data_IF_824979538912
#
_entry.id   IF_824979538912
#
_cell.length_a   1.000
_cell.length_b   1.000
_cell.length_c   1.000
_cell.angle_alpha   90.00
_cell.angle_beta   90.00
_cell.angle_gamma   90.00
#
_symmetry.space_group_name_H-M   'P 1'
#
loop_
_entity.id
_entity.type
_entity.pdbx_description
1 polymer ?
#
# COMPACT_ATOMS: atom_id res chain seq x y z
N UNK A 1 14.46 22.68 -7.51
CA UNK A 1 13.64 21.15 -8.05
C UNK A 1 14.88 20.34 -7.77
N UNK A 2 14.92 19.41 -6.49
CA UNK A 2 15.85 18.57 -5.95
C UNK A 2 15.27 17.47 -6.63
N UNK A 3 15.91 16.68 -7.17
CA UNK A 3 15.17 15.22 -7.19
C UNK A 3 15.45 14.31 -6.31
N UNK A 4 15.25 14.38 -5.45
CA UNK A 4 15.30 12.97 -4.17
C UNK A 4 14.94 11.59 -4.54
N UNK A 5 15.94 10.87 -5.24
CA UNK A 5 15.23 9.52 -5.56
C UNK A 5 15.43 9.26 -4.18
N UNK A 6 15.41 8.41 -3.05
CA UNK A 6 15.59 8.13 -2.35
C UNK A 6 16.18 6.61 -2.51
N UNK A 7 17.41 6.45 -2.06
CA UNK A 7 17.39 4.87 -2.50
C UNK A 7 17.20 3.98 -1.29
N UNK A 8 16.79 2.93 -1.92
CA UNK A 8 16.40 1.73 -0.83
C UNK A 8 17.34 1.12 0.03
N UNK A 9 17.59 1.42 1.13
CA UNK A 9 18.48 0.97 2.06
C UNK A 9 18.19 -0.53 2.85
N UNK A 10 18.69 -1.53 1.53
CA UNK A 10 18.08 -3.22 1.69
C UNK A 10 18.93 -3.27 3.12
N UNK A 11 18.08 -4.13 4.02
CA UNK A 11 19.02 -4.57 5.21
C UNK A 11 20.39 -5.15 4.50
N UNK A 12 21.35 -5.47 5.45
CA UNK A 12 22.63 -6.29 4.88
C UNK A 12 22.23 -8.03 4.47
N UNK A 13 22.49 -8.58 3.51
CA UNK A 13 21.94 -9.81 3.21
C UNK A 13 22.21 -10.85 3.61
N UNK A 14 22.71 -10.44 5.05
CA UNK A 14 22.80 -11.68 6.34
C UNK A 14 21.26 -11.74 7.09
N UNK A 15 20.41 -11.26 7.19
CA UNK A 15 19.17 -11.17 8.32
C UNK A 15 18.28 -11.87 7.20
N UNK A 16 17.83 -11.85 6.34
CA UNK A 16 16.99 -12.38 5.99
C UNK A 16 17.01 -13.80 4.83
N UNK A 17 18.11 -14.21 4.98
CA UNK A 17 18.83 -15.17 3.66
C UNK A 17 17.55 -16.85 3.65
N UNK A 18 17.14 -16.97 5.12
CA UNK A 18 15.96 -17.82 5.28
C UNK A 18 14.52 -17.99 4.80
N UNK A 19 14.48 -16.63 4.24
CA UNK A 19 12.63 -16.11 4.22
C UNK A 19 12.63 -16.10 2.06
N UNK A 20 12.08 -17.62 2.29
CA UNK A 20 11.80 -18.40 0.90
C UNK A 20 10.59 -17.92 -0.12
N UNK A 21 9.79 -17.52 0.55
CA UNK A 21 8.52 -17.10 0.27
C UNK A 21 7.89 -15.78 -0.11
N UNK A 22 9.25 -15.15 -0.92
CA UNK A 22 9.08 -13.52 -1.43
C UNK A 22 8.77 -14.09 -2.95
N UNK A 23 8.08 -13.06 -3.63
CA UNK A 23 8.09 -13.05 -5.21
C UNK A 23 7.83 -11.39 -5.13
N UNK A 24 9.22 -10.80 -5.96
CA UNK A 24 8.96 -9.51 -6.73
C UNK A 24 8.36 -9.66 -8.20
N UNK A 25 7.21 -8.63 -8.33
CA UNK A 25 6.34 -8.78 -8.84
C UNK A 25 6.05 -7.45 -9.39
N UNK A 26 6.09 -6.83 -10.24
CA UNK A 26 6.27 -5.46 -10.91
C UNK A 26 4.91 -5.42 -11.52
N UNK A 27 3.85 -4.23 -11.42
CA UNK A 27 2.71 -4.16 -12.02
C UNK A 27 2.26 -2.60 -11.92
N UNK A 28 1.51 -2.42 -12.21
CA UNK A 28 0.57 -1.13 -11.83
C UNK A 28 -0.31 -1.05 -10.62
N UNK A 29 -0.72 0.12 -9.79
CA UNK A 29 -1.53 0.31 -9.05
C UNK A 29 -2.55 0.07 -9.57
N UNK A 30 -3.10 1.07 -10.58
CA UNK A 30 -4.49 0.94 -11.13
C UNK A 30 -4.91 -0.60 -11.91
N UNK A 31 -3.80 -1.75 -12.31
CA UNK A 31 -4.31 -2.87 -12.63
C UNK A 31 -3.54 -3.95 -11.90
N UNK A 32 -3.55 -4.17 -10.88
CA UNK A 32 -2.96 -5.51 -10.07
C UNK A 32 -2.45 -6.92 -10.42
N UNK A 33 -1.14 -7.59 -11.00
CA UNK A 33 -1.38 -8.76 -11.44
C UNK A 33 -1.71 -9.57 -10.78
N UNK A 34 -3.17 -9.69 -9.74
CA UNK A 34 -3.74 -10.59 -9.07
C UNK A 34 -5.18 -10.79 -9.84
N UNK A 35 -5.49 -12.39 -9.46
CA UNK A 35 -6.89 -12.32 -9.49
C UNK A 35 -8.04 -11.98 -8.50
N UNK A 36 -9.20 -11.83 -9.07
CA UNK A 36 -9.98 -11.29 -7.75
C UNK A 36 -10.04 -11.80 -7.00
N UNK A 37 -9.89 -11.47 -5.31
CA UNK A 37 -10.36 -12.10 -4.13
C UNK A 37 -9.22 -13.10 -4.07
N UNK A 38 -8.22 -12.92 -4.45
CA UNK A 38 -6.72 -14.07 -3.86
C UNK A 38 -5.96 -13.50 -2.63
N UNK A 39 -5.86 -12.34 -2.28
CA UNK A 39 -5.23 -12.00 -1.47
C UNK A 39 -5.85 -11.78 -0.21
N UNK A 40 -5.29 -12.12 0.87
CA UNK A 40 -5.72 -12.17 2.35
C UNK A 40 -5.48 -10.86 3.03
N UNK A 41 -4.40 -9.83 2.62
CA UNK A 41 -3.54 -8.74 3.15
C UNK A 41 -3.36 -8.04 2.04
N UNK A 42 -3.40 -6.47 1.82
CA UNK A 42 -2.27 -5.75 1.06
C UNK A 42 -1.75 -4.90 2.13
N UNK A 43 -0.44 -3.90 1.43
CA UNK A 43 -0.26 -3.34 2.52
C UNK A 43 0.68 -2.50 2.01
N UNK A 44 0.31 -1.17 2.16
CA UNK A 44 0.62 -0.11 1.60
C UNK A 44 1.64 1.07 2.82
N UNK A 45 3.22 0.92 2.49
CA UNK A 45 3.65 1.74 3.26
C UNK A 45 4.25 3.02 2.82
N UNK A 46 3.98 3.98 3.13
CA UNK A 46 4.07 5.70 2.36
C UNK A 46 4.23 5.44 0.99
N UNK A 47 3.05 4.72 0.45
CA UNK A 47 2.82 4.88 -0.71
C UNK A 47 1.40 5.35 -1.26
N UNK A 48 0.65 5.66 -0.67
CA UNK A 48 -1.11 5.85 -0.84
C UNK A 48 -1.37 7.60 -1.41
N UNK A 49 -0.35 7.81 -0.45
CA UNK A 49 -0.12 9.28 -1.26
C UNK A 49 0.18 9.73 -2.39
N UNK A 50 1.64 9.27 -2.75
CA UNK A 50 2.42 9.24 -4.00
C UNK A 50 1.10 8.68 -5.45
N UNK A 51 -0.12 8.43 -4.85
CA UNK A 51 -1.04 7.50 -6.10
C UNK A 51 -1.57 8.90 -7.00
N UNK A 52 -1.61 9.31 -8.03
CA UNK A 52 -2.14 10.05 -8.70
C UNK A 52 -3.60 10.43 -8.10
N UNK A 53 -4.56 8.90 -8.94
CA UNK A 53 -5.54 8.72 -8.80
C UNK A 53 -5.98 7.31 -7.82
N UNK A 54 -5.65 8.00 -6.50
CA UNK A 54 -6.35 7.10 -5.51
C UNK A 54 -7.30 5.89 -4.67
N UNK A 55 -8.10 6.64 -5.58
CA UNK A 55 -9.59 6.20 -6.08
C UNK A 55 -9.57 5.02 -6.27
N UNK A 56 -9.14 4.97 -8.27
CA UNK A 56 -9.01 3.93 -8.87
C UNK A 56 -8.00 2.91 -8.14
N UNK A 57 -7.08 3.32 -7.63
CA UNK A 57 -6.17 1.94 -6.97
C UNK A 57 -6.69 1.75 -5.95
N UNK A 58 -7.81 2.34 -4.97
CA UNK A 58 -8.51 1.36 -3.91
C UNK A 58 -9.37 0.63 -4.45
N UNK A 59 -9.87 0.54 -5.58
CA UNK A 59 -10.96 -0.16 -6.39
C UNK A 59 -10.08 -1.26 -6.55
N UNK A 60 -9.20 -1.06 -7.24
CA UNK A 60 -8.15 -2.68 -7.46
C UNK A 60 -7.57 -3.37 -6.26
N UNK A 61 -7.50 -2.55 -5.36
CA UNK A 61 -7.18 -3.14 -3.44
C UNK A 61 -8.38 -3.94 -3.65
N UNK A 62 -9.53 -3.49 -3.56
CA UNK A 62 -10.90 -3.81 -3.25
C UNK A 62 -10.92 -5.44 -4.42
N UNK A 63 -10.72 -5.21 -5.26
CA UNK A 63 -11.00 -6.13 -5.89
C UNK A 63 -9.58 -7.18 -5.71
N UNK A 64 -8.85 -7.28 -6.04
CA UNK A 64 -7.74 -8.71 -5.16
C UNK A 64 -8.03 -8.53 -3.66
N UNK A 65 -8.26 -7.89 -3.32
CA UNK A 65 -8.66 -8.49 -1.46
C UNK A 65 -10.14 -9.78 -1.58
N UNK A 66 -9.91 -10.38 -0.68
CA UNK A 66 -10.59 -11.49 0.01
C UNK A 66 -12.02 -10.68 0.23
N UNK A 67 -13.15 -11.50 0.46
CA UNK A 67 -14.02 -10.37 0.92
C UNK A 67 -13.81 -10.08 2.63
N UNK A 68 -13.13 -10.96 3.50
CA UNK A 68 -12.80 -10.61 4.50
C UNK A 68 -11.34 -10.06 4.82
N UNK A 69 -10.52 -9.81 3.60
CA UNK A 69 -9.06 -8.96 3.80
C UNK A 69 -9.24 -8.22 4.29
N UNK A 70 -7.66 -7.57 4.25
CA UNK A 70 -7.19 -6.29 4.77
C UNK A 70 -7.01 -5.50 4.01
N UNK A 71 -6.65 -3.93 4.08
CA UNK A 71 -6.08 -3.21 3.74
C UNK A 71 -5.54 -2.27 4.64
N UNK A 72 -4.04 -2.24 4.44
CA UNK A 72 -3.07 -1.97 5.51
C UNK A 72 -2.40 -0.50 4.87
N UNK A 73 -2.66 0.49 5.59
CA UNK A 73 -1.70 1.81 5.21
C UNK A 73 -0.89 2.31 6.41
N UNK A 74 0.17 2.61 6.02
CA UNK A 74 1.09 2.83 7.12
C UNK A 74 1.90 4.30 6.78
N UNK A 75 1.60 5.62 7.00
CA UNK A 75 2.39 6.27 6.73
C UNK A 75 3.46 6.77 7.97
N UNK A 76 4.82 7.36 7.17
CA UNK A 76 5.70 8.03 8.06
C UNK A 76 5.46 9.26 8.55
N UNK A 77 6.00 9.70 9.69
CA UNK A 77 5.77 11.49 10.20
C UNK A 77 7.42 11.68 10.74
N UNK A 78 7.69 12.71 10.64
CA UNK A 78 7.11 13.72 9.59
C UNK A 78 7.56 13.67 8.25
N UNK A 79 7.23 13.71 7.26
CA UNK A 79 6.55 13.60 6.21
C UNK A 79 6.37 15.00 5.25
N UNK A 80 7.11 15.50 4.17
CA UNK A 80 5.98 16.31 3.58
C UNK A 80 4.77 16.02 2.87
N UNK A 81 4.19 15.19 2.43
CA UNK A 81 3.26 14.77 2.17
C UNK A 81 2.41 13.74 3.16
N UNK A 82 3.01 14.08 4.12
CA UNK A 82 2.15 13.37 5.60
C UNK A 82 0.54 13.88 5.29
N UNK A 83 -0.63 12.26 5.70
CA UNK A 83 -1.94 13.21 4.88
C UNK A 83 -2.23 13.51 6.47
N UNK A 84 -2.73 13.97 7.10
CA UNK A 84 -3.92 14.27 8.09
C UNK A 84 -4.15 13.29 8.11
N UNK A 85 -4.21 12.14 8.92
CA UNK A 85 -5.05 10.99 9.83
C UNK A 85 -6.92 11.14 9.22
N UNK A 86 -7.02 11.97 9.30
CA UNK A 86 -8.67 12.14 8.18
C UNK A 86 -8.51 11.96 7.21
N UNK A 87 -7.33 11.64 6.15
CA UNK A 87 -7.56 11.93 4.44
C UNK A 87 -7.72 10.32 4.11
N UNK A 88 -6.97 9.35 4.93
CA UNK A 88 -6.56 8.04 4.64
C UNK A 88 -8.00 7.53 4.99
N UNK A 89 -8.61 8.00 6.35
CA UNK A 89 -9.92 6.80 6.99
C UNK A 89 -10.96 8.00 5.71
N UNK A 90 -11.06 9.15 5.40
CA UNK A 90 -12.07 9.56 4.13
C UNK A 90 -11.80 8.79 3.13
N UNK A 91 -10.92 8.33 2.50
CA UNK A 91 -10.88 7.53 1.13
C UNK A 91 -11.30 6.30 1.49
N UNK A 92 -10.55 5.52 2.91
CA UNK A 92 -11.14 4.09 3.14
C UNK A 92 -13.14 3.94 3.55
N UNK A 93 -13.33 5.05 3.96
CA UNK A 93 -14.79 5.13 4.02
C UNK A 93 -15.83 5.62 2.77
N UNK A 94 -15.33 6.18 1.85
CA UNK A 94 -15.74 6.75 0.58
C UNK A 94 -15.85 5.08 -0.37
N UNK A 95 -14.47 4.13 0.34
CA UNK A 95 -14.67 2.67 -0.53
C UNK A 95 -15.55 1.54 -0.08
N UNK A 96 -16.25 2.19 1.13
CA UNK A 96 -17.08 1.06 1.57
C UNK A 96 -16.16 0.43 2.89
N UNK A 97 -15.47 0.69 3.03
CA UNK A 97 -14.16 0.22 3.90
C UNK A 97 -14.66 0.12 5.66
N UNK A 98 -14.73 -0.88 6.67
CA UNK A 98 -14.56 -0.61 8.00
C UNK A 98 -13.05 -0.03 8.21
N UNK A 99 -13.08 1.14 9.49
CA UNK A 99 -11.66 1.56 9.04
C UNK A 99 -11.07 1.64 10.38
N UNK A 100 -10.44 1.13 11.27
CA UNK A 100 -9.30 0.88 12.09
C UNK A 100 -8.38 1.54 12.76
N UNK A 101 -8.42 2.34 13.28
CA UNK A 101 -7.20 3.13 13.91
C UNK A 101 -6.35 2.67 14.66
N UNK A 102 -4.79 2.82 14.44
CA UNK A 102 -3.77 1.97 15.21
C UNK A 102 -2.65 3.18 15.99
#
# INVERSE_FOLDING_TARGET
MSNHRGAIQTPSKLENQDIRNIKLIGGNAYDLPFEDGCLNVVNMVTVLQEISDRNRALQEIKRVLKLDGFFVVSELFPDPDYPWKSTPIKLATEADSVVNEV
#
